data_IF_236229600617
#
_entry.id   IF_236229600617
#
_cell.length_a   1.000
_cell.length_b   1.000
_cell.length_c   1.000
_cell.angle_alpha   90.00
_cell.angle_beta   90.00
_cell.angle_gamma   90.00
#
_symmetry.space_group_name_H-M   'P 1'
#
loop_
_entity.id
_entity.type
_entity.pdbx_description
1 polymer ?
#
# COMPACT_ATOMS: atom_id res chain seq x y z
N UNK A 1 -5.93 5.22 -19.20
CA UNK A 1 -5.20 3.87 -19.77
C UNK A 1 -6.13 3.52 -20.81
N UNK A 2 -7.40 3.77 -20.36
CA UNK A 2 -8.43 2.98 -21.18
C UNK A 2 -8.28 3.34 -22.66
N UNK A 3 -8.55 5.42 -23.15
CA UNK A 3 -8.02 6.24 -24.20
C UNK A 3 -7.00 5.46 -24.97
N UNK A 4 -5.62 4.97 -24.35
CA UNK A 4 -4.54 4.59 -24.45
C UNK A 4 -4.20 3.15 -25.32
N UNK A 5 -5.22 2.30 -25.05
CA UNK A 5 -4.59 1.04 -24.94
C UNK A 5 -5.58 0.86 -26.50
N UNK A 6 -6.96 1.66 -26.11
CA UNK A 6 -7.64 1.76 -27.61
C UNK A 6 -7.50 2.40 -28.70
N UNK A 7 -6.26 3.65 -28.63
CA UNK A 7 -5.83 4.40 -30.17
C UNK A 7 -4.74 3.21 -30.57
N UNK A 8 -3.61 2.83 -29.50
CA UNK A 8 -2.20 2.01 -29.95
C UNK A 8 -2.40 0.59 -29.75
N UNK A 9 -1.99 0.01 -30.62
CA UNK A 9 -1.34 -1.72 -30.21
C UNK A 9 -0.29 -2.08 -29.03
N UNK A 10 -1.24 -1.20 -27.86
CA UNK A 10 -0.12 -1.91 -26.58
C UNK A 10 -0.47 -3.37 -26.14
N UNK A 11 1.31 -3.68 -26.10
CA UNK A 11 2.29 -4.93 -25.76
C UNK A 11 1.10 -5.66 -24.81
N UNK A 12 0.55 -6.66 -24.24
CA UNK A 12 -0.69 -7.15 -23.28
C UNK A 12 0.39 -7.18 -22.20
N UNK A 13 0.91 -7.49 -22.22
CA UNK A 13 2.51 -7.47 -20.67
C UNK A 13 2.36 -6.16 -20.54
N UNK A 14 2.12 -4.84 -20.66
CA UNK A 14 2.23 -3.76 -20.17
C UNK A 14 0.98 -3.57 -18.99
N UNK A 15 -0.39 -4.07 -19.98
CA UNK A 15 -1.61 -3.86 -19.16
C UNK A 15 -1.42 -4.52 -17.70
N UNK A 16 -1.07 -5.95 -18.48
CA UNK A 16 -0.99 -7.12 -17.26
C UNK A 16 -0.02 -6.44 -15.75
N UNK A 17 1.08 -5.61 -16.00
CA UNK A 17 1.75 -5.03 -15.43
C UNK A 17 1.35 -4.09 -14.76
N UNK A 18 0.77 -3.43 -15.37
CA UNK A 18 -0.59 -2.00 -14.90
C UNK A 18 -1.06 -2.54 -13.54
N UNK A 19 -1.87 -3.69 -14.09
CA UNK A 19 -2.67 -4.47 -12.88
C UNK A 19 -2.01 -5.13 -11.84
N UNK A 20 -1.31 -5.57 -12.44
CA UNK A 20 -0.05 -6.38 -11.34
C UNK A 20 -0.04 -5.26 -9.82
N UNK A 21 0.84 -4.34 -10.87
CA UNK A 21 1.40 -3.16 -9.92
C UNK A 21 0.46 -2.09 -8.86
N UNK A 22 -0.63 -2.49 -9.68
CA UNK A 22 -1.94 -1.52 -8.80
C UNK A 22 -2.58 -2.45 -7.56
N UNK A 23 -2.54 -3.88 -7.99
CA UNK A 23 -2.78 -4.98 -6.68
C UNK A 23 -1.73 -5.04 -5.82
N UNK A 24 -0.33 -4.97 -6.08
CA UNK A 24 0.57 -5.50 -5.56
C UNK A 24 0.81 -3.95 -4.43
N UNK A 25 0.33 -2.75 -5.17
CA UNK A 25 0.52 -1.67 -4.19
C UNK A 25 -0.61 -1.28 -3.28
N UNK A 26 -1.94 -2.39 -3.36
CA UNK A 26 -3.26 -2.65 -2.82
C UNK A 26 -2.62 -3.40 -1.56
N UNK A 27 -2.25 -4.71 -1.83
CA UNK A 27 -1.95 -5.32 -1.33
C UNK A 27 -0.91 -4.93 0.09
N UNK A 28 0.15 -4.26 -0.34
CA UNK A 28 1.05 -3.40 0.75
C UNK A 28 0.86 -2.49 1.44
N UNK A 29 -0.12 -1.72 1.13
CA UNK A 29 -0.70 -0.51 1.58
C UNK A 29 -1.64 -1.45 2.59
N UNK A 30 -2.22 -2.23 2.60
CA UNK A 30 -3.71 -2.99 3.53
C UNK A 30 -2.46 -3.50 4.69
N UNK A 31 -1.10 -4.67 4.49
CA UNK A 31 -0.31 -4.56 5.40
C UNK A 31 0.17 -3.66 5.96
N UNK A 32 0.45 -2.41 5.44
CA UNK A 32 1.30 -1.74 5.86
C UNK A 32 0.09 -1.00 7.25
N UNK A 33 -1.47 -0.55 6.38
CA UNK A 33 -2.30 -0.11 7.29
C UNK A 33 -2.54 -0.95 8.37
N UNK A 34 -3.02 -2.37 8.24
CA UNK A 34 -3.00 -4.05 9.48
C UNK A 34 -2.04 -3.26 10.52
N UNK A 35 -0.78 -3.03 10.24
CA UNK A 35 0.13 -2.81 11.14
C UNK A 35 0.10 -1.33 11.88
N UNK A 36 -0.07 -0.64 11.55
CA UNK A 36 -0.33 0.85 11.97
C UNK A 36 -1.32 1.27 12.83
N UNK A 37 -2.54 0.04 12.07
CA UNK A 37 -4.27 0.19 13.25
C UNK A 37 -3.47 -0.51 14.27
N UNK A 38 -2.82 -1.56 14.51
CA UNK A 38 -2.41 -2.31 15.67
C UNK A 38 -1.90 -1.11 16.35
N UNK A 39 -0.69 -0.94 16.08
CA UNK A 39 -0.25 0.42 17.19
C UNK A 39 -0.54 1.68 17.63
N UNK A 40 -1.23 1.81 16.37
CA UNK A 40 -2.60 3.39 16.65
C UNK A 40 -3.67 2.73 17.58
N UNK A 41 -3.94 1.36 17.62
CA UNK A 41 -5.28 1.25 18.75
C UNK A 41 -4.15 1.00 19.96
N UNK A 42 -3.34 0.49 20.11
CA UNK A 42 -2.17 0.86 21.25
C UNK A 42 -2.03 1.90 22.07
N UNK A 43 -2.21 3.14 21.05
CA UNK A 43 -1.96 4.24 21.58
C UNK A 43 -2.85 4.86 22.11
N UNK A 44 -3.69 4.07 23.10
CA UNK A 44 -5.28 5.09 23.26
C UNK A 44 -4.79 6.60 24.64
N UNK A 45 -5.07 7.60 23.78
CA UNK A 45 -5.04 8.71 24.31
C UNK A 45 -3.49 9.68 24.17
N UNK A 46 -2.81 9.31 23.29
CA UNK A 46 -1.36 10.14 23.44
C UNK A 46 -1.06 10.33 21.74
N UNK A 47 -0.71 11.64 21.38
CA UNK A 47 -0.93 12.03 19.83
C UNK A 47 0.46 11.57 19.35
N UNK A 48 0.13 10.70 18.52
CA UNK A 48 1.19 9.64 17.62
C UNK A 48 2.39 10.72 17.37
N UNK A 49 3.75 10.10 17.84
CA UNK A 49 5.12 10.98 17.21
C UNK A 49 5.36 10.00 16.05
N UNK A 50 5.93 10.46 15.31
CA UNK A 50 6.57 10.01 14.15
C UNK A 50 7.52 9.16 14.21
N UNK A 51 8.44 9.17 15.58
CA UNK A 51 9.30 7.83 16.26
C UNK A 51 8.30 6.66 16.72
N UNK A 52 6.87 6.73 16.80
CA UNK A 52 5.83 5.71 17.33
C UNK A 52 5.92 4.97 16.00
N UNK A 53 5.48 5.41 15.12
CA UNK A 53 5.40 5.12 13.70
C UNK A 53 6.09 4.43 12.94
N UNK A 54 7.28 4.50 13.41
CA UNK A 54 8.73 4.02 12.37
C UNK A 54 8.74 2.68 13.35
N UNK A 55 8.16 2.85 14.67
CA UNK A 55 8.61 1.76 15.65
C UNK A 55 7.65 1.16 15.74
N UNK A 56 6.64 1.27 15.13
CA UNK A 56 5.24 0.22 14.74
C UNK A 56 5.69 -0.69 13.39
N UNK A 57 6.24 0.26 12.23
CA UNK A 57 6.63 -0.78 11.20
C UNK A 57 7.77 -1.69 11.24
N UNK A 58 8.59 -1.33 11.95
CA UNK A 58 10.14 -2.75 12.58
C UNK A 58 9.45 -3.47 13.86
N UNK A 59 8.31 -3.25 14.57
CA UNK A 59 8.10 -4.10 14.87
C UNK A 59 7.71 -5.52 14.33
N UNK A 60 8.53 -6.57 14.62
CA UNK A 60 8.02 -7.76 14.06
C UNK A 60 6.71 -8.46 14.51
N UNK A 61 5.66 -8.95 13.46
CA UNK A 61 4.28 -9.45 14.19
C UNK A 61 4.54 -10.03 15.34
#
# INVERSE_FOLDING_TARGET
>A
MFTRVALTAVPPWQIALSIALSLAAIWGLTLLAGKLYRVGVLMYGKPPKLGDVWRALRAPA
#
